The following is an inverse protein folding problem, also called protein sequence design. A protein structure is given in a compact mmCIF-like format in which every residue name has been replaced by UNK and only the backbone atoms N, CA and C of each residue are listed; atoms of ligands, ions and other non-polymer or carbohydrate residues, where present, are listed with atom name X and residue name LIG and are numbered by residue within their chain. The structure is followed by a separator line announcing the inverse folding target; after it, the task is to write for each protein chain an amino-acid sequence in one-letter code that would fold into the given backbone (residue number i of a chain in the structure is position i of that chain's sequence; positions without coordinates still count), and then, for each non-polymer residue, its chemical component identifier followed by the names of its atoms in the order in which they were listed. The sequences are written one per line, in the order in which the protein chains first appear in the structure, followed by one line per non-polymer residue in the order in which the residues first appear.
data_IF_443616338816
#
_entry.id   IF_443616338816
#
_cell.length_a   1.000
_cell.length_b   1.000
_cell.length_c   1.000
_cell.angle_alpha   90.00
_cell.angle_beta   90.00
_cell.angle_gamma   90.00
#
_symmetry.space_group_name_H-M   'P 1'
#
loop_
_entity.id
_entity.type
_entity.pdbx_description
1 polymer ?
#
# COMPACT_ATOMS: atom_id res chain seq x y z
N UNK A 1 -11.97 -14.82 3.48
CA UNK A 1 -11.64 -13.48 3.46
C UNK A 1 -10.38 -13.09 3.02
N UNK A 2 -9.89 -12.21 1.93
CA UNK A 2 -9.24 -12.13 1.10
C UNK A 2 -8.11 -10.19 1.03
N UNK A 3 -7.28 -9.93 1.45
CA UNK A 3 -7.24 -8.91 1.45
C UNK A 3 -5.66 -8.63 -0.10
N UNK A 4 -6.65 -7.74 -0.64
CA UNK A 4 -6.08 -7.44 -1.99
C UNK A 4 -5.87 -5.98 -2.16
N UNK A 5 -4.92 -5.85 -3.00
CA UNK A 5 -4.66 -4.30 -3.11
C UNK A 5 -4.62 -3.94 -4.86
N UNK A 6 -5.50 -2.85 -4.52
CA UNK A 6 -6.24 -2.28 -6.40
C UNK A 6 -5.16 -0.81 -6.17
N UNK A 7 -5.01 -0.73 -7.69
CA UNK A 7 -4.54 0.88 -7.41
C UNK A 7 -5.09 1.86 -7.94
N UNK A 8 -5.26 2.84 -7.12
CA UNK A 8 -6.71 3.87 -7.59
C UNK A 8 -6.30 4.63 -8.47
N UNK A 9 -5.50 4.75 -9.55
CA UNK A 9 -5.77 5.09 -10.85
C UNK A 9 -6.07 3.95 -12.10
N UNK A 10 -5.27 2.89 -11.95
CA UNK A 10 -5.64 2.23 -12.92
C UNK A 10 -6.58 0.92 -12.60
N UNK A 11 -7.65 1.24 -11.39
CA UNK A 11 -7.91 -0.13 -10.93
C UNK A 11 -7.74 -1.65 -10.99
N UNK A 12 -6.27 -1.89 -11.57
CA UNK A 12 -6.17 -3.15 -11.67
C UNK A 12 -5.32 -3.64 -10.16
N UNK A 13 -5.46 -5.08 -9.97
CA UNK A 13 -5.18 -5.47 -8.84
C UNK A 13 -4.25 -6.17 -8.87
N UNK A 14 -3.63 -6.04 -7.67
CA UNK A 14 -1.09 -6.45 -7.15
C UNK A 14 -1.60 -8.28 -7.66
N UNK A 15 -1.10 -8.52 -8.66
CA UNK A 15 -0.89 -10.03 -8.64
C UNK A 15 0.85 -10.46 -8.18
N UNK A 16 1.90 -9.17 -9.04
CA UNK A 16 3.14 -10.11 -8.32
C UNK A 16 3.75 -8.62 -8.24
N UNK A 17 5.13 -8.77 -8.35
CA UNK A 17 6.25 -7.79 -8.42
C UNK A 17 6.06 -7.20 -9.72
N UNK A 18 5.97 -6.12 -10.43
CA UNK A 18 5.83 -5.61 -11.37
C UNK A 18 4.81 -5.96 -12.32
N UNK A 19 3.74 -6.70 -11.87
CA UNK A 19 2.53 -7.46 -12.43
C UNK A 19 1.14 -7.03 -12.16
N UNK A 20 0.45 -6.71 -12.96
CA UNK A 20 -1.21 -5.96 -12.02
C UNK A 20 -2.42 -6.62 -12.91
N UNK A 21 -3.48 -6.92 -12.67
CA UNK A 21 -4.21 -7.66 -13.12
C UNK A 21 -5.50 -7.01 -13.01
N UNK A 22 -6.38 -7.26 -14.06
CA UNK A 22 -7.81 -6.54 -13.99
C UNK A 22 -8.65 -7.71 -13.34
N UNK A 23 -8.12 -8.88 -13.18
CA UNK A 23 -9.28 -9.97 -12.32
C UNK A 23 -9.26 -9.96 -10.73
N UNK A 24 -9.89 -9.68 -10.25
CA UNK A 24 -9.44 -9.89 -8.95
C UNK A 24 -9.36 -11.18 -8.22
N UNK A 25 -9.98 -12.78 -8.72
CA UNK A 25 -9.52 -13.87 -8.98
C UNK A 25 -7.96 -13.85 -9.16
N UNK A 26 -7.19 -13.29 -9.71
CA UNK A 26 -6.22 -13.45 -9.57
C UNK A 26 -5.07 -12.61 -8.84
N UNK A 27 -5.37 -11.45 -8.28
CA UNK A 27 -5.11 -10.53 -7.41
C UNK A 27 -3.91 -12.05 -6.28
N UNK A 28 -3.02 -11.00 -5.68
CA UNK A 28 -2.31 -11.59 -4.46
C UNK A 28 -3.13 -11.24 -3.18
N UNK A 29 -3.79 -12.60 -2.67
CA UNK A 29 -3.98 -12.14 -1.10
C UNK A 29 -2.60 -12.15 -0.28
N UNK A 30 -3.16 -10.91 0.60
CA UNK A 30 -1.94 -10.35 1.71
C UNK A 30 -2.50 -11.40 3.17
N UNK A 31 -3.37 -11.92 3.05
CA UNK A 31 -4.33 -12.59 4.41
C UNK A 31 -4.68 -11.69 5.10
N UNK A 32 -3.36 -10.77 5.47
CA UNK A 32 -4.42 -9.45 6.52
C UNK A 32 -4.09 -8.57 6.21
N UNK A 33 -4.79 -7.21 6.56
CA UNK A 33 -4.54 -5.90 6.52
C UNK A 33 -3.10 -5.14 7.11
N UNK A 34 -2.28 -6.41 8.67
CA UNK A 34 -1.09 -5.86 8.60
C UNK A 34 0.38 -5.92 7.72
N UNK A 35 -0.11 -7.06 7.02
CA UNK A 35 0.96 -7.44 5.95
C UNK A 35 0.57 -6.63 4.42
N UNK A 36 -0.44 -6.20 4.18
CA UNK A 36 -0.89 -5.32 3.21
C UNK A 36 -0.57 -4.13 3.66
N UNK A 37 -0.49 -3.58 4.57
CA UNK A 37 -0.09 -2.15 5.50
C UNK A 37 1.73 -2.13 4.96
N UNK A 38 2.30 -3.19 5.72
CA UNK A 38 3.84 -3.32 5.31
C UNK A 38 4.03 -3.35 3.99
N UNK A 39 3.93 -3.96 3.20
CA UNK A 39 4.02 -4.41 2.05
C UNK A 39 3.51 -2.66 1.15
N UNK A 40 2.56 -2.49 1.28
CA UNK A 40 2.67 -0.80 0.65
C UNK A 40 3.26 0.45 1.15
N UNK A 41 3.52 0.57 2.40
CA UNK A 41 4.84 1.79 3.10
C UNK A 41 5.82 0.85 2.28
N UNK A 42 6.68 -0.20 1.80
CA UNK A 42 7.95 -0.24 1.13
C UNK A 42 7.55 -0.33 -0.19
N UNK A 43 6.60 -0.35 -0.64
CA UNK A 43 6.46 -0.24 -2.12
C UNK A 43 6.20 1.36 -2.32
N UNK A 44 6.88 1.76 -3.44
CA UNK A 44 7.23 3.03 -4.13
C UNK A 44 6.00 3.17 -5.32
N UNK A 45 4.83 2.06 -5.10
CA UNK A 45 3.98 2.10 -6.13
C UNK A 45 2.75 3.31 -5.35
N UNK A 46 1.86 4.11 -6.00
CA UNK A 46 1.43 5.87 -5.76
C UNK A 46 0.25 4.94 -5.06
N UNK A 47 -0.93 5.71 -4.90
CA UNK A 47 -2.05 5.83 -3.89
C UNK A 47 -2.82 3.87 -4.49
N UNK A 48 -2.82 3.47 -3.34
CA UNK A 48 -3.61 2.09 -3.54
C UNK A 48 -4.62 1.77 -2.57
N UNK A 49 -5.70 1.00 -2.66
CA UNK A 49 -6.52 0.75 -1.86
C UNK A 49 -6.69 -1.04 -1.36
N UNK A 50 -6.49 -0.77 0.18
CA UNK A 50 -6.64 -2.07 0.38
C UNK A 50 -8.29 -2.68 0.49
N UNK A 51 -8.39 -3.90 -0.12
CA UNK A 51 -9.88 -4.28 -0.51
C UNK A 51 -9.68 -5.52 0.53
N UNK A 52 -10.93 -5.56 1.53
CA UNK A 52 -11.06 -6.72 2.18
C UNK A 52 -12.49 -7.66 1.50
N UNK A 53 -12.02 -8.61 1.08
CA UNK A 53 -13.05 -9.26 -0.22
C UNK A 53 -13.17 -10.28 1.09
N UNK A 54 -15.12 -10.17 1.56
CA UNK A 54 -15.76 -11.50 2.63
C UNK A 54 -16.14 -11.93 1.55
N UNK A 55 -16.10 -12.60 0.20
CA UNK A 55 -17.14 -13.01 -0.77
C UNK A 55 -18.10 -12.73 -1.32
N UNK A 56 -19.54 -12.73 -0.18
CA UNK A 56 -20.05 -11.83 -1.33
C UNK A 56 -20.47 -10.44 -0.74
N UNK A 57 -19.50 -10.18 0.42
CA UNK A 57 -18.93 -8.66 0.78
C UNK A 57 -17.83 -8.06 0.13
N UNK A 58 -17.95 -6.73 0.11
CA UNK A 58 -16.43 -6.14 -0.10
C UNK A 58 -16.64 -4.81 0.91
N UNK A 59 -15.11 -4.87 1.28
CA UNK A 59 -15.04 -3.50 2.39
C UNK A 59 -13.53 -2.91 1.58
N UNK A 60 -13.57 -1.88 1.08
CA UNK A 60 -12.97 -1.09 1.05
C UNK A 60 -11.93 0.21 2.04
N UNK A 61 -10.78 -0.17 1.78
CA UNK A 61 -10.01 1.01 2.89
C UNK A 61 -9.20 1.49 2.05
N UNK A 62 -9.06 2.53 2.16
CA UNK A 62 -8.21 3.61 1.55
C UNK A 62 -6.61 3.86 2.51
N UNK A 63 -5.67 2.80 1.85
CA UNK A 63 -4.12 3.67 2.09
C UNK A 63 -3.58 4.76 1.09
N UNK A 64 -3.35 5.66 1.73
CA UNK A 64 -2.49 6.82 1.10
C UNK A 64 -0.73 6.43 2.04
N UNK A 65 -0.01 6.23 0.89
CA UNK A 65 1.45 5.86 1.00
C UNK A 65 2.35 7.34 1.35
N UNK A 66 1.64 7.74 2.65
CA UNK A 66 2.35 9.25 2.92
C UNK A 66 3.31 8.84 3.11
N UNK A 67 4.68 9.17 2.46
CA UNK A 67 6.29 9.21 2.91
C UNK A 67 5.84 10.28 4.20
N UNK A 68 5.88 9.62 5.41
CA UNK A 68 6.58 10.52 6.06
C UNK A 68 7.54 11.48 5.99
N UNK A 69 8.10 12.62 5.55
CA UNK A 69 9.26 12.98 5.40
C UNK A 69 9.98 12.87 6.92
N UNK A 70 10.92 12.09 7.00
CA UNK A 70 11.53 12.53 8.50
C UNK A 70 11.79 14.13 8.14
N UNK A 71 11.35 14.66 9.15
CA UNK A 71 12.38 16.30 8.88
C UNK A 71 13.60 15.51 9.54
N UNK A 72 14.62 15.48 9.11
CA UNK A 72 16.03 15.67 9.50
C UNK A 72 15.95 16.75 10.34
N UNK A 73 16.01 17.11 11.19
CA UNK A 73 16.21 18.01 12.33
C UNK A 73 18.16 17.88 12.23
N UNK A 74 18.13 18.63 11.49
CA UNK A 74 19.97 18.92 10.99
C UNK A 74 20.31 19.72 12.45
N UNK A 75 20.51 19.06 13.53
CA UNK A 75 21.57 19.73 14.96
C UNK A 75 22.78 20.27 13.80
N UNK A 76 22.66 21.44 13.47
CA UNK A 76 24.17 21.79 13.32
C UNK A 76 24.49 22.55 14.35
N UNK A 77 25.44 22.27 15.56
CA UNK A 77 25.84 22.80 16.56
C UNK A 77 27.12 23.05 15.90
N UNK A 78 27.36 23.99 15.76
CA UNK A 78 28.23 25.23 14.76
C UNK A 78 28.47 26.20 16.23
N UNK A 79 29.56 25.57 17.57
CA UNK A 79 30.18 26.24 18.04
C UNK A 79 31.56 26.74 17.58
N UNK A 80 31.26 27.91 17.41
CA UNK A 80 32.46 28.77 17.40
C UNK A 80 32.77 29.60 18.26
N UNK A 81 33.78 29.18 18.85
CA UNK A 81 34.08 30.16 20.14
C UNK A 81 35.70 29.43 20.26
#
# INVERSE_FOLDING_TARGET
MRVILQNTKTLLYYQATEAWTPDPALAKDFVNMKIASYFVQGMKAGTVDIIMDLGAYTYNARLLSTMKKSVQTGSTNRLQS
#
